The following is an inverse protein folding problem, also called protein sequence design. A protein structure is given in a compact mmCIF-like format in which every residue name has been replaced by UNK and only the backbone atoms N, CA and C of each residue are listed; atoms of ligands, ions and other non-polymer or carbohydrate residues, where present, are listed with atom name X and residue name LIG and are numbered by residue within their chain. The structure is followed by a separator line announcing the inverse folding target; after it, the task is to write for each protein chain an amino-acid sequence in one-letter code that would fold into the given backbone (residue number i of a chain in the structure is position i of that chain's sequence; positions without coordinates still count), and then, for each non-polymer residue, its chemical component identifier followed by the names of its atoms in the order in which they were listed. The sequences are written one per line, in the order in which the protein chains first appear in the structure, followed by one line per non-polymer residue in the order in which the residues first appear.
data_IF_585956383244
#
_entry.id   IF_585956383244
#
_cell.length_a   1.000
_cell.length_b   1.000
_cell.length_c   1.000
_cell.angle_alpha   90.00
_cell.angle_beta   90.00
_cell.angle_gamma   90.00
#
_symmetry.space_group_name_H-M   'P 1'
#
loop_
_entity.id
_entity.type
_entity.pdbx_description
1 polymer ?
#
# COMPACT_ATOMS: atom_id res chain seq x y z
N UNK A 1 -9.45 14.47 -7.80
CA UNK A 1 -8.41 15.20 -7.87
C UNK A 1 -7.08 14.36 -8.60
N UNK A 2 -6.45 14.62 -9.61
CA UNK A 2 -5.05 13.86 -10.05
C UNK A 2 -3.98 14.83 -9.31
N UNK A 3 -3.60 14.34 -8.57
CA UNK A 3 -2.34 15.04 -7.99
C UNK A 3 -1.14 14.13 -7.90
N UNK A 4 0.20 15.27 -7.92
CA UNK A 4 1.30 14.30 -7.95
C UNK A 4 1.85 14.09 -6.09
N UNK A 5 2.30 12.38 -6.47
CA UNK A 5 2.65 12.09 -5.43
C UNK A 5 4.07 11.78 -4.89
N UNK A 6 4.71 11.67 -4.00
CA UNK A 6 5.75 11.90 -4.22
C UNK A 6 6.78 10.52 -3.86
N UNK A 7 6.04 9.87 -2.91
CA UNK A 7 6.39 8.35 -2.85
C UNK A 7 6.35 7.39 -4.28
N UNK A 8 5.38 7.49 -4.77
CA UNK A 8 5.20 6.79 -6.36
C UNK A 8 5.81 7.57 -7.21
N UNK A 9 6.67 8.82 -7.27
CA UNK A 9 7.08 9.49 -8.22
C UNK A 9 6.33 10.03 -9.34
N UNK A 10 5.11 9.87 -9.02
CA UNK A 10 4.23 10.47 -10.93
C UNK A 10 2.60 10.91 -9.95
N UNK A 11 2.10 11.23 -11.50
CA UNK A 11 0.54 11.72 -10.79
C UNK A 11 -0.48 10.56 -10.76
N UNK A 12 -1.31 10.82 -9.46
CA UNK A 12 -2.03 9.45 -9.25
C UNK A 12 -3.80 10.32 -9.25
N UNK A 13 -4.76 9.32 -9.39
CA UNK A 13 -5.65 9.68 -9.27
C UNK A 13 -6.52 8.84 -8.41
N UNK A 14 -7.25 9.22 -6.93
CA UNK A 14 -7.57 8.30 -6.12
C UNK A 14 -9.26 8.57 -5.68
N UNK A 15 -10.15 7.50 -5.97
CA UNK A 15 -11.38 8.04 -5.46
C UNK A 15 -11.77 6.99 -4.29
N UNK A 16 -11.13 7.53 -3.53
CA UNK A 16 -11.93 7.16 -2.01
C UNK A 16 -11.77 8.09 -0.67
N UNK A 17 -12.87 7.61 0.31
CA UNK A 17 -13.25 8.93 1.09
C UNK A 17 -12.12 9.14 2.12
N UNK A 18 -10.77 7.98 2.63
CA UNK A 18 -9.89 8.37 3.10
C UNK A 18 -8.58 9.69 2.03
N UNK A 19 -8.64 9.38 1.34
CA UNK A 19 -8.04 10.21 0.05
C UNK A 19 -8.29 11.41 0.64
N UNK A 20 -10.00 11.71 0.27
CA UNK A 20 -10.59 12.89 0.25
C UNK A 20 -10.21 13.90 1.65
N UNK A 21 -10.68 13.02 2.83
CA UNK A 21 -10.15 13.15 4.23
C UNK A 21 -8.83 13.61 4.64
N UNK A 22 -7.59 13.02 4.07
CA UNK A 22 -6.43 13.33 4.14
C UNK A 22 -5.92 14.28 3.39
N UNK A 23 -6.12 14.52 2.13
CA UNK A 23 -5.73 15.60 1.61
C UNK A 23 -6.73 17.03 1.76
N UNK A 24 -7.65 16.71 2.46
CA UNK A 24 -8.03 18.29 2.90
C UNK A 24 -8.01 18.67 4.47
N UNK A 25 -7.20 17.54 5.18
CA UNK A 25 -6.55 17.85 6.24
C UNK A 25 -5.26 18.62 5.76
N UNK A 26 -4.34 18.28 4.68
CA UNK A 26 -3.27 18.90 4.07
C UNK A 26 -3.62 19.97 3.48
N UNK A 27 -4.56 20.20 2.75
CA UNK A 27 -4.88 21.66 2.08
C UNK A 27 -5.07 22.67 3.49
N UNK A 28 -5.68 22.02 4.15
CA UNK A 28 -6.17 23.13 5.31
C UNK A 28 -4.54 23.87 6.32
N UNK A 29 -3.73 22.35 6.69
CA UNK A 29 -2.63 22.81 6.66
C UNK A 29 -1.69 23.58 6.08
N UNK A 30 -2.21 23.87 4.87
CA UNK A 30 -1.15 25.02 3.68
C UNK A 30 -1.94 26.08 3.83
N UNK A 31 -3.33 26.27 3.93
CA UNK A 31 -3.93 27.42 4.12
C UNK A 31 -3.57 27.85 4.98
N UNK A 32 -2.94 27.59 6.68
CA UNK A 32 -2.62 27.76 7.25
C UNK A 32 -1.01 28.47 7.53
N UNK A 33 -0.35 28.30 6.26
CA UNK A 33 0.84 28.68 5.83
C UNK A 33 2.03 27.57 6.15
N UNK A 34 1.48 25.87 6.29
CA UNK A 34 2.68 25.21 7.00
C UNK A 34 2.82 24.65 5.38
N UNK A 35 3.97 23.70 5.37
CA UNK A 35 4.44 23.48 3.82
C UNK A 35 4.30 21.51 4.13
N UNK A 36 3.13 21.40 3.91
CA UNK A 36 2.68 19.98 4.19
C UNK A 36 2.84 19.43 2.93
N UNK A 37 3.72 18.50 2.52
CA UNK A 37 3.64 17.75 1.66
C UNK A 37 2.58 16.42 1.55
N UNK A 38 1.61 16.08 0.58
CA UNK A 38 0.78 14.72 0.38
C UNK A 38 1.46 13.58 0.36
N UNK A 39 1.60 12.62 1.24
CA UNK A 39 2.62 11.30 1.30
C UNK A 39 2.14 10.27 1.88
N UNK A 40 0.74 10.47 1.65
CA UNK A 40 0.09 9.32 2.73
C UNK A 40 -0.18 8.20 1.55
N UNK A 41 0.03 6.78 1.84
CA UNK A 41 -0.25 5.35 1.33
C UNK A 41 -1.27 5.57 0.70
N UNK A 42 -1.67 5.56 -0.38
CA UNK A 42 -2.79 4.84 -0.28
C UNK A 42 -3.68 3.78 0.06
N UNK A 43 -4.55 3.84 0.64
CA UNK A 43 -5.44 2.56 1.74
C UNK A 43 -6.54 2.54 1.62
N UNK A 44 -7.17 1.53 1.09
CA UNK A 44 -8.73 1.37 1.05
C UNK A 44 -9.07 -0.21 2.00
N UNK A 45 -10.36 -0.24 2.38
CA UNK A 45 -10.91 -2.02 2.83
C UNK A 45 -12.26 -2.28 2.19
N UNK A 46 -12.59 -3.18 1.81
CA UNK A 46 -13.93 -3.85 1.48
C UNK A 46 -14.01 -4.55 2.37
N UNK A 47 -15.51 -5.05 3.40
CA UNK A 47 -16.12 -5.99 3.99
C UNK A 47 -16.79 -7.07 2.90
N UNK A 48 -16.32 -8.82 2.30
CA UNK A 48 -17.49 -9.17 1.54
C UNK A 48 -17.60 -10.47 2.24
N UNK A 49 -18.98 -10.66 2.83
CA UNK A 49 -19.25 -11.70 3.32
C UNK A 49 -18.38 -11.39 4.80
N UNK A 50 -17.77 -12.69 4.88
CA UNK A 50 -17.03 -12.93 6.29
C UNK A 50 -15.34 -12.53 6.02
N UNK A 51 -15.20 -11.82 5.11
CA UNK A 51 -13.61 -11.70 4.47
C UNK A 51 -13.44 -9.66 4.62
N UNK A 52 -12.05 -9.49 5.24
CA UNK A 52 -12.36 -8.76 5.23
C UNK A 52 -10.70 -8.03 3.78
N UNK A 53 -11.43 -7.50 2.83
CA UNK A 53 -10.15 -7.17 1.64
C UNK A 53 -9.71 -6.05 1.89
N UNK A 54 -8.42 -5.67 1.69
CA UNK A 54 -7.67 -4.43 2.04
C UNK A 54 -6.77 -4.34 0.85
N UNK A 55 -6.59 -3.33 0.68
CA UNK A 55 -5.57 -2.87 -0.85
C UNK A 55 -4.64 -1.76 -0.17
N UNK A 56 -3.49 -1.62 -0.29
CA UNK A 56 -2.60 -0.30 -0.13
C UNK A 56 -1.24 0.02 -1.40
N UNK A 57 -1.03 1.21 -1.59
CA UNK A 57 -0.20 1.43 -2.47
C UNK A 57 -0.83 1.87 -3.64
N UNK A 58 0.11 1.73 -5.00
CA UNK A 58 -0.21 2.56 -6.34
C UNK A 58 0.31 0.96 -7.06
N UNK A 59 -0.13 0.42 -7.76
CA UNK A 59 0.45 -0.08 -9.31
C UNK A 59 -0.29 0.39 -10.54
N UNK A 60 0.32 0.32 -11.69
CA UNK A 60 -0.15 0.20 -12.99
C UNK A 60 -0.02 -1.02 -13.41
N UNK A 61 1.29 -1.25 -13.57
CA UNK A 61 2.21 -2.66 -13.96
C UNK A 61 3.03 -2.82 -13.14
N UNK A 62 2.97 -4.05 -12.97
CA UNK A 62 3.93 -5.15 -12.30
C UNK A 62 4.94 -5.93 -13.49
N UNK A 63 6.28 -6.50 -12.68
CA UNK A 63 6.61 -7.69 -13.63
C UNK A 63 6.50 -9.02 -12.02
N UNK A 64 5.92 -9.20 -11.19
CA UNK A 64 6.29 -10.13 -10.08
C UNK A 64 4.99 -9.35 -9.40
N UNK A 65 4.02 -10.96 -9.24
CA UNK A 65 3.42 -11.04 -7.89
C UNK A 65 3.78 -12.08 -6.99
N UNK A 66 4.39 -11.56 -5.59
CA UNK A 66 4.50 -12.35 -4.42
C UNK A 66 3.39 -12.73 -4.11
N UNK A 67 2.91 -14.12 -3.44
CA UNK A 67 1.80 -14.30 -2.39
C UNK A 67 2.77 -14.64 -1.11
N UNK A 68 1.79 -14.53 0.09
CA UNK A 68 2.25 -14.36 1.47
C UNK A 68 0.90 -15.00 1.41
N UNK A 69 1.46 -16.34 2.57
CA UNK A 69 0.07 -16.91 3.24
C UNK A 69 -0.49 -17.91 1.83
N UNK A 70 -1.76 -18.27 2.45
CA UNK A 70 -2.79 -19.57 1.52
C UNK A 70 -3.74 -19.06 0.84
N UNK A 71 -3.89 -19.28 -0.62
CA UNK A 71 -5.10 -18.76 -1.44
C UNK A 71 -6.44 -19.62 -0.98
N UNK A 72 -5.83 -20.77 -0.78
CA UNK A 72 -7.13 -21.64 -0.49
C UNK A 72 -8.13 -21.43 0.83
N UNK A 73 -7.15 -21.65 1.59
CA UNK A 73 -8.08 -20.91 2.81
C UNK A 73 -8.46 -19.57 3.20
N UNK A 74 -8.06 -18.69 2.11
CA UNK A 74 -8.35 -16.99 1.49
C UNK A 74 -7.89 -16.07 3.20
N UNK A 75 -6.74 -16.65 3.54
CA UNK A 75 -5.95 -16.09 4.07
C UNK A 75 -4.39 -15.28 3.24
N UNK A 76 -4.47 -14.22 2.93
CA UNK A 76 -3.63 -13.80 2.23
C UNK A 76 -3.16 -12.58 1.80
N UNK A 77 -1.52 -12.19 1.37
CA UNK A 77 -1.16 -11.08 1.19
C UNK A 77 -0.63 -11.37 -0.30
N UNK A 78 -0.86 -10.32 -1.09
CA UNK A 78 -0.35 -10.54 -2.97
C UNK A 78 0.21 -9.32 -2.59
N UNK A 79 1.88 -9.10 -3.24
CA UNK A 79 2.50 -8.29 -3.49
C UNK A 79 2.55 -7.74 -4.77
N UNK A 80 2.32 -6.30 -5.43
CA UNK A 80 2.35 -6.10 -6.77
C UNK A 80 4.07 -5.76 -6.92
N UNK A 81 4.76 -6.42 -7.60
CA UNK A 81 6.41 -5.83 -7.39
C UNK A 81 6.42 -5.32 -8.90
N UNK A 82 6.98 -4.59 -9.08
CA UNK A 82 7.86 -3.99 -10.86
C UNK A 82 9.27 -3.52 -10.04
N UNK A 83 10.32 -3.78 -11.19
CA UNK A 83 11.36 -3.73 -10.87
C UNK A 83 12.21 -3.87 -9.26
N UNK A 84 11.47 -5.20 -8.76
CA UNK A 84 12.19 -5.41 -7.08
C UNK A 84 11.42 -4.52 -6.13
N UNK A 85 10.69 -3.55 -6.97
CA UNK A 85 9.65 -2.94 -5.82
C UNK A 85 8.44 -2.95 -5.39
N UNK A 86 8.03 -3.12 -4.01
CA UNK A 86 6.79 -3.65 -3.91
C UNK A 86 6.12 -2.20 -4.18
N UNK A 87 4.99 -2.32 -5.00
CA UNK A 87 4.09 -1.37 -5.96
C UNK A 87 2.74 -0.76 -4.91
N UNK A 88 2.66 -2.06 -4.89
CA UNK A 88 0.81 -1.86 -3.95
C UNK A 88 0.95 -3.63 -3.09
N UNK A 89 -0.35 -3.67 -2.44
CA UNK A 89 -0.51 -4.73 -1.93
C UNK A 89 -1.99 -4.86 -2.00
N UNK A 90 -2.62 -6.19 -2.48
CA UNK A 90 -3.74 -6.68 -2.19
C UNK A 90 -3.71 -7.74 -1.16
N UNK A 91 -4.61 -7.45 -0.18
CA UNK A 91 -4.89 -8.84 1.28
C UNK A 91 -6.40 -9.39 1.92
N UNK A 92 -6.81 -10.15 1.97
CA UNK A 92 -7.63 -11.14 2.37
C UNK A 92 -7.19 -11.33 4.03
N UNK A 93 -8.18 -11.18 4.75
CA UNK A 93 -7.63 -11.61 6.34
C UNK A 93 -6.41 -11.21 6.78
N UNK A 94 -5.22 -10.32 6.57
CA UNK A 94 -4.20 -10.18 7.11
C UNK A 94 -3.94 -8.24 6.92
N UNK A 95 -4.57 -8.10 7.82
CA UNK A 95 -4.70 -6.52 8.44
C UNK A 95 -3.31 -6.53 8.30
N UNK A 96 -2.21 -7.26 9.11
CA UNK A 96 -0.80 -6.95 9.48
C UNK A 96 0.10 -6.70 8.12
N UNK A 97 0.28 -7.30 7.44
CA UNK A 97 1.01 -7.28 5.98
C UNK A 97 0.55 -6.39 5.47
N UNK A 98 -0.79 -5.41 5.52
CA UNK A 98 -1.40 -4.64 4.74
C UNK A 98 -0.51 -3.06 5.48
N UNK A 99 -0.33 -3.49 6.71
CA UNK A 99 0.43 -2.38 7.55
C UNK A 99 2.12 -2.15 7.35
N UNK A 100 2.79 -3.39 7.50
CA UNK A 100 3.87 -3.65 7.03
C UNK A 100 4.16 -3.08 5.47
N UNK A 101 3.19 -3.70 4.72
CA UNK A 101 3.46 -3.20 3.17
C UNK A 101 3.65 -1.66 3.04
N UNK A 102 2.85 -0.92 3.59
CA UNK A 102 2.72 0.43 3.45
C UNK A 102 3.90 1.22 4.17
N UNK A 103 4.71 0.56 5.23
CA UNK A 103 5.59 1.06 5.81
C UNK A 103 7.05 0.71 4.45
N UNK A 104 6.99 -1.12 3.82
CA UNK A 104 8.25 -1.00 2.87
C UNK A 104 7.98 -0.16 1.74
N UNK A 105 6.61 0.35 1.46
CA UNK A 105 6.26 1.22 0.07
C UNK A 105 6.72 2.91 0.31
N UNK A 106 6.52 3.05 1.41
CA UNK A 106 7.22 4.16 2.41
C UNK A 106 8.29 4.60 2.21
N UNK A 107 9.27 3.30 2.54
CA UNK A 107 10.60 3.50 2.60
C UNK A 107 11.49 3.25 1.03
N UNK A 108 10.24 3.24 -0.07
CA UNK A 108 10.72 3.52 -1.41
C UNK A 108 10.65 1.68 -2.05
N UNK A 109 10.10 0.57 -1.19
CA UNK A 109 9.69 -0.36 -1.54
C UNK A 109 10.37 -1.67 -2.11
N UNK A 110 11.79 -1.53 -1.99
CA UNK A 110 12.93 -2.37 -2.83
C UNK A 110 12.75 -3.53 -1.40
N UNK A 111 12.30 -4.62 -2.07
CA UNK A 111 12.21 -6.15 -1.54
C UNK A 111 12.57 -6.87 -1.83
N UNK A 112 13.36 -8.54 -1.19
CA UNK A 112 13.62 -9.78 -1.75
C UNK A 112 12.15 -10.33 -2.10
N UNK A 113 11.73 -11.07 -3.00
CA UNK A 113 10.29 -11.85 -3.58
C UNK A 113 10.30 -12.75 -2.28
N UNK A 114 11.66 -13.64 -1.92
CA UNK A 114 11.62 -14.90 -1.27
C UNK A 114 11.19 -14.51 0.00
N UNK A 115 11.75 -13.40 0.79
CA UNK A 115 11.41 -12.86 2.09
C UNK A 115 9.94 -12.28 2.23
N UNK A 116 9.18 -11.63 1.00
CA UNK A 116 7.94 -11.15 1.43
C UNK A 116 6.99 -12.65 1.40
N UNK A 117 7.25 -13.69 0.88
CA UNK A 117 6.51 -14.74 0.56
C UNK A 117 6.89 -15.86 1.92
N UNK A 118 8.15 -15.71 2.79
CA UNK A 118 8.39 -16.67 3.55
C UNK A 118 7.51 -15.71 5.23
N UNK A 119 6.75 -16.09 5.72
CA UNK A 119 5.51 -16.32 6.62
C UNK A 119 6.19 -16.02 8.04
N UNK A 120 7.34 -16.82 8.23
CA UNK A 120 8.46 -16.60 9.44
C UNK A 120 8.60 -15.46 9.60
N UNK A 121 8.69 -14.84 8.26
CA UNK A 121 9.83 -13.71 8.41
C UNK A 121 9.00 -12.14 8.98
N UNK A 122 9.54 -11.21 9.60
CA UNK A 122 8.51 -10.21 9.89
C UNK A 122 9.10 -8.82 9.16
N UNK A 123 8.03 -8.78 8.53
CA UNK A 123 7.93 -7.81 6.95
C UNK A 123 8.32 -5.99 7.65
N UNK A 124 8.31 -6.15 9.16
CA UNK A 124 9.01 -4.81 9.18
C UNK A 124 10.43 -4.14 9.06
N UNK A 125 11.07 -5.75 9.15
CA UNK A 125 12.60 -5.92 8.94
C UNK A 125 13.03 -5.54 7.37
N UNK A 126 12.33 -5.18 6.29
CA UNK A 126 12.28 -4.83 5.38
C UNK A 126 12.25 -3.27 4.77
N UNK A 127 11.55 -2.88 6.01
CA UNK A 127 11.36 -1.18 5.73
C UNK A 127 11.78 -0.17 6.70
#
# INVERSE_FOLDING_TARGET
ANHYHPVFGRRIRIEHWNNARAQGRVAGLNMMGRDTPYEEIHWFWSDQYEHTIQYAGHHREWDDLVIRGNLESRSFAAFYMLGGRVQAVVSVDRPADVQDAMGIIRAGGRADPAKLRDEALDLTSLG
#
